data_IF_493767413929
#
_entry.id   IF_493767413929
#
_cell.length_a   1.000
_cell.length_b   1.000
_cell.length_c   1.000
_cell.angle_alpha   90.00
_cell.angle_beta   90.00
_cell.angle_gamma   90.00
#
_symmetry.space_group_name_H-M   'P 1'
#
loop_
_entity.id
_entity.type
_entity.pdbx_description
1 polymer ?
#
# COMPACT_ATOMS: atom_id res chain seq x y z
N UNK A 1 -30.42 40.17 3.00
CA UNK A 1 -29.65 39.05 3.02
C UNK A 1 -29.77 38.51 1.53
N UNK A 2 -28.30 38.38 1.12
CA UNK A 2 -28.64 37.26 -0.20
C UNK A 2 -28.34 36.11 0.32
N UNK A 3 -29.16 35.16 0.36
CA UNK A 3 -29.23 33.56 0.39
C UNK A 3 -28.44 33.23 -0.74
N UNK A 4 -27.38 32.60 0.26
CA UNK A 4 -26.21 31.72 -0.36
C UNK A 4 -26.88 30.64 -0.53
N UNK A 5 -27.22 30.40 -2.39
CA UNK A 5 -28.03 28.92 -2.27
C UNK A 5 -26.52 28.57 -2.98
N UNK A 6 -26.69 27.38 -2.51
CA UNK A 6 -25.50 26.16 -2.90
C UNK A 6 -25.69 25.41 -3.80
N UNK A 7 -25.44 25.68 -4.83
CA UNK A 7 -25.17 24.54 -5.93
C UNK A 7 -24.30 23.40 -6.26
N UNK A 8 -24.41 22.07 -5.88
CA UNK A 8 -23.52 21.59 -6.05
C UNK A 8 -22.74 20.99 -7.43
N UNK A 9 -23.69 22.00 -8.62
CA UNK A 9 -23.49 21.26 -9.80
C UNK A 9 -22.15 22.27 -10.49
N UNK A 10 -21.89 23.72 -9.46
CA UNK A 10 -21.11 24.18 -10.15
C UNK A 10 -20.11 23.61 -9.40
N UNK A 11 -20.00 23.07 -8.21
CA UNK A 11 -18.95 22.76 -7.63
C UNK A 11 -18.39 21.44 -8.55
N UNK A 12 -18.55 20.79 -9.22
CA UNK A 12 -18.78 19.37 -10.05
C UNK A 12 -17.79 20.36 -11.04
N UNK A 13 -18.58 21.40 -12.05
CA UNK A 13 -18.22 21.89 -12.78
C UNK A 13 -16.67 22.43 -13.05
N UNK A 14 -16.67 22.78 -11.52
CA UNK A 14 -15.36 23.67 -11.62
C UNK A 14 -14.19 22.62 -10.93
N UNK A 15 -14.59 21.42 -10.61
CA UNK A 15 -13.65 20.42 -10.71
C UNK A 15 -13.27 19.93 -11.65
N UNK A 16 -14.40 19.57 -12.78
CA UNK A 16 -14.33 19.24 -13.97
C UNK A 16 -13.08 20.38 -15.04
N UNK A 17 -13.29 21.38 -14.87
CA UNK A 17 -12.79 22.26 -15.48
C UNK A 17 -10.71 22.15 -15.05
N UNK A 18 -10.69 21.82 -13.60
CA UNK A 18 -9.20 21.75 -13.05
C UNK A 18 -8.84 20.54 -13.84
N UNK A 19 -9.53 19.27 -13.44
CA UNK A 19 -8.81 18.18 -13.99
C UNK A 19 -8.80 18.10 -15.88
N UNK A 20 -9.59 19.48 -16.63
CA UNK A 20 -9.33 19.30 -18.13
C UNK A 20 -7.88 20.07 -18.15
N UNK A 21 -7.85 21.30 -17.38
CA UNK A 21 -6.55 22.43 -17.45
C UNK A 21 -5.11 21.57 -17.61
N UNK A 22 -4.69 21.65 -18.44
CA UNK A 22 -3.66 21.17 -18.79
C UNK A 22 -2.37 22.17 -18.30
N UNK A 23 -2.69 23.71 -17.67
CA UNK A 23 -1.87 24.34 -16.87
C UNK A 23 -1.61 24.21 -15.26
N UNK A 24 -2.58 23.90 -14.93
CA UNK A 24 -2.83 23.96 -13.79
C UNK A 24 -2.13 22.48 -12.91
N UNK A 25 -1.26 22.92 -11.88
CA UNK A 25 -0.65 21.99 -11.01
C UNK A 25 -1.68 20.91 -10.06
N UNK A 26 -1.64 19.40 -10.12
CA UNK A 26 -2.64 19.12 -9.71
C UNK A 26 -2.33 17.57 -8.73
N UNK A 27 -2.36 17.88 -7.68
CA UNK A 27 -1.86 16.47 -6.50
C UNK A 27 -3.09 15.77 -6.41
N UNK A 28 -3.43 14.49 -6.31
CA UNK A 28 -3.88 13.46 -5.69
C UNK A 28 -3.64 12.71 -4.26
N UNK A 29 -4.06 13.00 -2.93
CA UNK A 29 -3.88 12.24 -1.84
C UNK A 29 -4.64 11.08 -1.70
N UNK A 30 -4.24 10.02 -2.14
CA UNK A 30 -5.47 8.94 -1.60
C UNK A 30 -4.58 8.08 -0.22
N UNK A 31 -5.51 7.42 0.09
CA UNK A 31 -5.86 6.96 1.71
C UNK A 31 -5.29 5.96 1.65
N UNK A 32 -5.14 5.21 3.09
CA UNK A 32 -5.13 3.65 2.62
C UNK A 32 -5.93 2.43 2.19
N UNK A 33 -7.32 3.14 2.38
CA UNK A 33 -8.36 2.36 1.61
C UNK A 33 -8.58 2.20 0.25
N UNK A 34 -7.81 3.31 -0.46
CA UNK A 34 -8.15 2.75 -1.92
C UNK A 34 -7.64 2.13 -2.49
N UNK A 35 -7.37 0.89 -2.55
CA UNK A 35 -7.09 -0.81 -2.91
C UNK A 35 -7.67 -1.51 -2.06
N UNK A 36 -8.57 -1.18 -1.37
CA UNK A 36 -9.09 -1.74 -0.25
C UNK A 36 -10.00 -3.57 -0.89
N UNK A 37 -10.39 -2.98 -2.24
CA UNK A 37 -10.95 -4.40 -2.84
C UNK A 37 -10.40 -5.07 -3.42
N UNK A 38 -8.71 -4.72 -3.29
CA UNK A 38 -7.67 -6.05 -3.72
C UNK A 38 -6.57 -6.04 -2.76
N UNK A 39 -6.32 -4.97 -1.83
CA UNK A 39 -5.44 -5.41 -0.25
C UNK A 39 -5.90 -5.70 0.93
N UNK A 40 -6.12 -5.97 1.38
CA UNK A 40 -6.93 -6.82 3.28
C UNK A 40 -6.50 -5.44 3.87
N UNK A 41 -7.69 -5.06 4.92
CA UNK A 41 -7.36 -3.98 5.71
C UNK A 41 -6.83 -4.70 7.29
N UNK A 42 -6.10 -3.94 8.13
CA UNK A 42 -5.48 -4.50 9.14
C UNK A 42 -6.45 -5.30 9.91
N UNK A 43 -7.81 -5.06 10.38
CA UNK A 43 -8.32 -5.76 11.14
C UNK A 43 -8.65 -7.65 10.20
N UNK A 44 -8.66 -7.73 8.73
CA UNK A 44 -9.18 -8.66 8.25
C UNK A 44 -7.53 -9.84 8.27
N UNK A 45 -6.42 -8.96 8.43
CA UNK A 45 -4.94 -9.08 8.23
C UNK A 45 -5.16 -10.06 9.36
N UNK A 46 -5.01 -9.51 10.52
CA UNK A 46 -5.31 -9.95 11.77
C UNK A 46 -6.03 -11.46 11.85
N UNK A 47 -7.49 -11.55 11.84
CA UNK A 47 -8.04 -12.45 11.32
C UNK A 47 -7.29 -14.08 10.69
N UNK A 48 -6.80 -13.73 9.58
CA UNK A 48 -6.30 -14.60 8.87
C UNK A 48 -4.63 -14.83 9.09
N UNK A 49 -3.82 -14.20 9.79
CA UNK A 49 -2.85 -14.33 10.49
C UNK A 49 -3.11 -15.43 11.41
N UNK A 50 -4.21 -14.97 12.41
CA UNK A 50 -4.39 -16.10 13.36
C UNK A 50 -4.83 -17.41 13.09
N UNK A 51 -5.84 -17.23 12.01
CA UNK A 51 -6.62 -18.86 11.79
C UNK A 51 -5.43 -19.63 10.81
N UNK A 52 -4.09 -18.97 10.37
CA UNK A 52 -3.08 -19.36 9.62
C UNK A 52 -1.90 -20.36 10.42
N UNK A 53 -2.64 -19.37 11.95
CA UNK A 53 -1.25 -19.89 12.68
C UNK A 53 -1.48 -21.07 13.56
N UNK A 54 -2.67 -21.41 13.14
CA UNK A 54 -3.40 -22.54 13.74
C UNK A 54 -3.32 -23.39 13.23
N UNK A 55 -2.57 -23.95 12.61
CA UNK A 55 -2.15 -24.51 11.44
C UNK A 55 -1.00 -25.07 11.39
N UNK A 56 -0.05 -24.20 12.03
CA UNK A 56 1.40 -25.15 12.62
C UNK A 56 1.97 -26.04 13.37
N UNK A 57 2.97 -26.65 12.73
CA UNK A 57 3.44 -27.50 13.87
C UNK A 57 3.89 -27.44 15.25
N UNK A 58 4.04 -25.95 15.90
CA UNK A 58 3.88 -25.68 17.43
C UNK A 58 2.95 -25.22 18.01
N UNK A 59 1.43 -25.44 16.61
CA UNK A 59 -0.32 -24.78 17.16
C UNK A 59 -0.61 -24.35 18.97
N UNK A 60 0.01 -25.50 20.03
CA UNK A 60 -0.50 -25.29 21.16
C UNK A 60 0.19 -24.60 21.56
N UNK A 61 1.46 -24.10 21.41
CA UNK A 61 2.28 -23.24 22.77
C UNK A 61 2.17 -21.91 22.49
N UNK A 62 2.09 -21.94 20.63
CA UNK A 62 1.97 -20.23 19.81
C UNK A 62 0.58 -20.05 20.51
N UNK A 63 -0.35 -20.88 20.21
CA UNK A 63 -1.79 -20.59 20.35
C UNK A 63 -1.84 -20.24 21.97
N UNK A 64 -1.15 -20.67 23.16
CA UNK A 64 -1.50 -20.41 24.21
C UNK A 64 -0.06 -18.83 24.49
N UNK A 65 0.89 -18.65 23.89
CA UNK A 65 1.62 -16.97 24.01
C UNK A 65 0.44 -16.31 22.98
N UNK A 66 -0.06 -16.66 21.95
CA UNK A 66 -0.86 -15.20 21.72
C UNK A 66 -2.09 -14.91 22.32
N UNK A 67 -3.10 -16.24 23.05
CA UNK A 67 -3.96 -15.58 23.93
C UNK A 67 -3.60 -14.63 25.18
N UNK A 68 -2.60 -15.29 25.33
CA UNK A 68 -1.89 -14.46 26.81
C UNK A 68 -1.38 -13.07 26.52
N UNK A 69 -1.08 -12.67 25.20
CA UNK A 69 -0.46 -11.12 24.48
C UNK A 69 -1.51 -10.60 24.10
N UNK A 70 -3.09 -11.20 23.93
CA UNK A 70 -4.04 -10.63 23.28
C UNK A 70 -4.71 -10.41 24.83
N UNK A 71 -4.93 -11.04 25.70
CA UNK A 71 -5.24 -10.69 26.90
C UNK A 71 -4.58 -9.61 27.34
N UNK A 72 -2.86 -9.05 27.62
CA UNK A 72 -2.23 -8.35 27.31
C UNK A 72 -2.35 -6.82 26.88
N UNK A 73 -2.98 -7.16 25.56
CA UNK A 73 -3.02 -5.86 24.65
C UNK A 73 -4.26 -5.86 24.64
N UNK A 74 -5.24 -6.31 24.88
CA UNK A 74 -6.69 -6.09 25.05
C UNK A 74 -7.23 -5.55 23.76
N UNK A 75 -8.26 -4.44 24.06
CA UNK A 75 -8.70 -3.86 22.56
C UNK A 75 -7.56 -3.51 21.80
N UNK A 76 -6.86 -3.17 22.04
CA UNK A 76 -5.49 -2.48 20.93
C UNK A 76 -4.96 -3.79 20.06
N UNK A 77 -5.39 -5.03 20.39
CA UNK A 77 -5.15 -6.24 19.65
C UNK A 77 -5.34 -5.85 17.86
N UNK A 78 -3.43 -6.21 17.23
CA UNK A 78 -3.87 -5.75 16.11
C UNK A 78 -2.18 -6.85 15.64
N UNK A 79 -2.33 -7.21 14.68
CA UNK A 79 -1.12 -7.62 14.29
C UNK A 79 -0.43 -7.15 14.28
N UNK A 80 0.02 -5.61 13.54
CA UNK A 80 1.04 -4.78 14.17
C UNK A 80 1.54 -4.26 15.81
N UNK A 81 0.24 -4.45 16.63
CA UNK A 81 1.07 -4.32 17.80
C UNK A 81 1.18 -5.96 18.68
N UNK A 82 0.68 -6.67 17.90
CA UNK A 82 1.07 -8.38 17.88
C UNK A 82 2.97 -8.61 17.99
N UNK A 83 2.71 -8.13 16.98
CA UNK A 83 4.49 -8.39 15.82
C UNK A 83 5.02 -7.14 16.56
N UNK A 84 4.90 -6.28 17.09
CA UNK A 84 5.43 -4.97 17.86
C UNK A 84 6.23 -5.40 20.02
N UNK A 85 4.86 -6.09 20.45
CA UNK A 85 4.69 -7.03 22.01
C UNK A 85 6.07 -8.07 21.31
N UNK A 86 5.98 -8.98 20.53
CA UNK A 86 6.70 -10.02 20.00
C UNK A 86 8.17 -9.43 19.95
N UNK A 87 8.17 -7.99 19.43
CA UNK A 87 9.59 -7.89 19.09
C UNK A 87 10.47 -6.98 20.27
N UNK A 88 9.76 -6.89 21.01
CA UNK A 88 9.79 -6.24 22.57
C UNK A 88 10.26 -7.38 23.73
N UNK A 89 9.60 -8.35 23.68
CA UNK A 89 9.84 -9.52 24.47
C UNK A 89 11.05 -10.69 23.84
N UNK A 90 11.41 -10.37 22.33
CA UNK A 90 12.49 -11.06 22.19
C UNK A 90 14.05 -9.91 22.52
N UNK A 91 13.64 -9.11 22.60
CA UNK A 91 14.86 -7.69 22.97
C UNK A 91 15.16 -8.16 24.86
N UNK A 92 13.95 -8.69 25.44
CA UNK A 92 13.69 -8.79 26.92
C UNK A 92 14.41 -10.59 27.48
N UNK A 93 13.90 -11.31 27.14
CA UNK A 93 14.00 -12.57 27.34
C UNK A 93 15.18 -13.35 27.77
N UNK A 94 16.23 -12.45 27.25
CA UNK A 94 17.67 -13.04 27.73
C UNK A 94 17.47 -14.52 27.80
N UNK A 95 17.73 -15.17 28.81
CA UNK A 95 18.08 -16.93 28.65
C UNK A 95 16.80 -17.19 29.15
N UNK A 96 15.75 -16.64 29.52
CA UNK A 96 14.27 -16.92 30.46
C UNK A 96 13.54 -17.43 29.41
N UNK A 97 12.23 -17.48 29.96
CA UNK A 97 11.05 -17.80 28.93
C UNK A 97 9.93 -16.94 28.96
N UNK A 98 8.97 -16.46 27.91
CA UNK A 98 8.15 -15.26 27.85
C UNK A 98 7.40 -15.84 27.35
N UNK A 99 5.33 -15.92 28.03
CA UNK A 99 4.69 -16.48 27.33
C UNK A 99 4.62 -17.86 27.29
N UNK A 100 5.23 -18.57 27.66
CA UNK A 100 5.64 -19.95 27.50
C UNK A 100 6.68 -20.58 26.32
N UNK A 101 7.25 -19.30 25.93
CA UNK A 101 8.31 -19.15 24.88
C UNK A 101 9.56 -18.91 25.22
N UNK A 102 10.79 -19.84 24.73
CA UNK A 102 11.89 -19.35 24.46
C UNK A 102 12.31 -18.52 23.06
N UNK A 103 13.70 -17.27 23.49
CA UNK A 103 13.64 -16.34 22.33
C UNK A 103 14.17 -16.94 20.95
N UNK A 104 14.32 -18.28 21.06
CA UNK A 104 14.45 -18.70 19.60
C UNK A 104 13.07 -19.24 18.60
N UNK A 105 12.15 -19.60 19.42
CA UNK A 105 11.10 -20.12 19.86
C UNK A 105 9.85 -18.45 19.28
N UNK A 106 10.22 -17.25 20.06
CA UNK A 106 9.39 -16.10 19.20
C UNK A 106 10.05 -15.72 18.25
N UNK A 107 11.52 -15.63 18.09
CA UNK A 107 11.55 -15.49 16.94
C UNK A 107 11.30 -15.97 15.88
N UNK A 108 11.13 -17.12 15.82
CA UNK A 108 10.57 -17.84 14.89
C UNK A 108 9.03 -17.96 14.57
N UNK A 109 8.23 -17.79 15.52
CA UNK A 109 6.75 -16.72 15.26
C UNK A 109 7.06 -15.69 14.90
N UNK A 110 7.85 -14.54 15.36
CA UNK A 110 7.68 -13.49 14.44
C UNK A 110 8.49 -13.69 12.77
N UNK A 111 9.20 -14.59 12.43
CA UNK A 111 9.37 -15.13 11.28
C UNK A 111 7.94 -15.36 10.57
N UNK A 112 7.53 -16.53 11.03
CA UNK A 112 6.26 -16.99 10.63
C UNK A 112 5.00 -15.88 10.10
N UNK A 113 4.93 -15.03 11.52
CA UNK A 113 3.58 -14.19 10.99
C UNK A 113 4.14 -13.26 10.01
N UNK A 114 5.32 -12.53 10.21
CA UNK A 114 5.76 -12.02 8.55
C UNK A 114 5.48 -12.45 7.25
N UNK A 115 5.95 -13.77 6.90
CA UNK A 115 5.81 -14.15 6.10
C UNK A 115 4.67 -14.53 5.45
N UNK A 116 3.45 -14.86 6.27
CA UNK A 116 2.37 -14.74 6.28
C UNK A 116 1.80 -13.03 5.54
N UNK A 117 2.23 -12.08 7.12
CA UNK A 117 1.82 -11.13 6.49
C UNK A 117 2.23 -11.03 4.84
N UNK A 118 3.53 -10.92 4.16
CA UNK A 118 4.10 -10.69 3.18
C UNK A 118 3.55 -11.27 2.43
N UNK A 119 2.48 -12.63 2.09
CA UNK A 119 1.54 -13.45 1.24
C UNK A 119 0.26 -12.63 1.30
N UNK A 120 -0.13 -12.46 2.27
CA UNK A 120 -1.78 -12.17 2.01
C UNK A 120 -1.29 -10.00 1.44
N UNK A 121 -0.38 -9.66 1.35
CA UNK A 121 0.08 -8.41 1.42
C UNK A 121 0.53 -8.26 -0.46
N UNK A 122 1.54 -9.02 -0.73
CA UNK A 122 1.93 -9.12 -1.92
C UNK A 122 0.78 -9.33 -2.92
N UNK A 123 0.27 -9.36 -3.51
CA UNK A 123 -0.50 -8.77 -4.43
C UNK A 123 -0.06 -8.96 -5.95
N UNK A 124 0.88 -8.81 -6.35
CA UNK A 124 1.87 -8.80 -7.47
C UNK A 124 2.22 -10.26 -7.57
N UNK A 125 2.49 -11.21 -6.78
CA UNK A 125 2.70 -12.62 -6.82
C UNK A 125 1.59 -13.68 -7.49
N UNK A 126 0.43 -13.25 -7.58
CA UNK A 126 -0.46 -13.85 -8.10
C UNK A 126 -1.05 -13.04 -9.39
N UNK A 127 -0.14 -13.44 -10.32
CA UNK A 127 -0.95 -12.49 -11.54
C UNK A 127 -2.09 -13.09 -11.87
N UNK A 128 -2.83 -14.31 -11.42
CA UNK A 128 -4.57 -14.32 -11.48
C UNK A 128 -5.20 -13.35 -11.01
N UNK A 129 -5.11 -12.90 -9.38
CA UNK A 129 -5.63 -12.37 -8.54
C UNK A 129 -5.46 -10.63 -9.19
N UNK A 130 -4.66 -10.21 -9.69
CA UNK A 130 -4.52 -8.57 -10.35
C UNK A 130 -4.29 -8.93 -11.86
N UNK A 131 -6.05 -8.53 -12.58
CA UNK A 131 -6.17 -8.02 -13.88
C UNK A 131 -5.98 -6.69 -14.03
N UNK A 132 -4.61 -6.08 -14.69
CA UNK A 132 -4.31 -4.58 -14.82
C UNK A 132 -5.63 -3.93 -15.42
N UNK A 133 -6.00 -4.82 -16.38
CA UNK A 133 -7.29 -3.89 -16.92
C UNK A 133 -8.13 -3.95 -16.70
N UNK A 134 -8.74 -4.48 -15.68
CA UNK A 134 -9.52 -4.09 -14.52
C UNK A 134 -9.77 -3.64 -13.12
N UNK A 135 -8.27 -3.02 -13.11
CA UNK A 135 -7.97 -1.72 -11.72
C UNK A 135 -8.00 -0.51 -12.29
N UNK A 136 -9.06 0.08 -11.36
CA UNK A 136 -9.62 1.40 -11.03
C UNK A 136 -8.26 2.39 -10.92
N UNK A 137 -7.26 2.06 -10.54
CA UNK A 137 -5.56 2.42 -10.45
C UNK A 137 -5.29 2.49 -12.11
N UNK A 138 -5.95 1.77 -13.53
CA UNK A 138 -5.27 1.69 -14.81
C UNK A 138 -6.22 2.39 -15.22
N UNK A 139 -7.49 2.59 -14.57
CA UNK A 139 -8.12 3.97 -15.57
C UNK A 139 -7.85 5.29 -15.11
N UNK A 140 -7.38 5.16 -14.11
CA UNK A 140 -6.51 6.77 -13.30
C UNK A 140 -5.72 6.74 -14.39
N UNK A 141 -4.70 5.87 -14.59
CA UNK A 141 -3.64 5.97 -15.28
C UNK A 141 -3.55 6.60 -17.07
N UNK A 142 -4.68 6.03 -17.25
CA UNK A 142 -5.28 6.10 -18.68
C UNK A 142 -5.96 7.76 -19.08
N UNK A 143 -6.14 7.67 -17.68
CA UNK A 143 -6.58 9.54 -17.60
C UNK A 143 -5.54 10.26 -17.67
N UNK A 144 -4.61 9.99 -16.90
CA UNK A 144 -3.25 10.82 -16.66
C UNK A 144 -2.61 10.67 -18.19
N UNK A 145 -2.42 9.58 -18.94
CA UNK A 145 -1.69 9.60 -20.11
C UNK A 145 -2.65 10.27 -20.99
N UNK A 146 -3.73 10.70 -20.87
CA UNK A 146 -4.56 10.92 -22.28
C UNK A 146 -4.87 12.63 -21.79
N UNK A 147 -4.64 12.88 -20.82
CA UNK A 147 -5.12 14.55 -20.04
C UNK A 147 -4.00 15.46 -20.65
N UNK A 148 -3.05 15.33 -21.40
CA UNK A 148 -1.95 16.13 -21.98
C UNK A 148 -1.88 17.21 -21.23
N UNK A 149 -0.45 16.91 -19.86
CA UNK A 149 -0.71 18.22 -19.05
C UNK A 149 0.52 19.09 -19.14
N UNK A 150 0.76 19.97 -19.06
CA UNK A 150 1.76 21.06 -19.31
C UNK A 150 2.88 20.35 -18.08
N UNK A 151 2.04 20.33 -16.87
CA UNK A 151 2.83 19.28 -15.39
C UNK A 151 2.25 18.35 -14.98
N UNK A 152 3.04 17.51 -14.70
CA UNK A 152 2.77 15.68 -14.52
C UNK A 152 1.69 15.91 -13.24
N UNK A 153 1.24 14.61 -12.82
CA UNK A 153 -0.19 14.64 -11.93
C UNK A 153 0.68 14.23 -11.08
N UNK A 154 1.03 14.77 -9.68
CA UNK A 154 1.67 14.40 -8.20
C UNK A 154 0.42 13.01 -7.59
N UNK A 155 0.84 12.06 -7.37
CA UNK A 155 0.18 10.98 -6.48
C UNK A 155 0.97 11.39 -5.62
N UNK A 156 0.29 11.34 -4.19
CA UNK A 156 0.42 10.81 -2.86
C UNK A 156 -0.79 9.57 -2.42
N UNK A 157 0.31 8.84 -1.82
CA UNK A 157 -0.43 7.70 -0.97
C UNK A 157 -0.19 7.81 0.92
N UNK A 158 -1.18 7.36 1.75
CA UNK A 158 -0.18 7.49 2.94
C UNK A 158 0.05 5.79 3.24
N UNK A 159 0.25 4.83 1.89
CA UNK A 159 0.89 3.26 2.02
C UNK A 159 1.38 3.29 0.69
N UNK A 160 2.37 2.39 1.05
CA UNK A 160 2.94 1.65 -0.30
C UNK A 160 2.11 0.78 -0.71
N UNK A 161 1.26 1.49 -2.28
CA UNK A 161 0.13 1.09 -2.58
C UNK A 161 1.05 0.39 -4.57
N UNK A 162 1.23 -0.82 -4.03
CA UNK A 162 1.71 -1.15 -5.48
C UNK A 162 0.75 -0.83 -6.74
N UNK A 163 -0.49 -0.91 -6.64
CA UNK A 163 -1.67 -0.87 -7.77
C UNK A 163 -1.57 0.48 -8.84
N UNK A 164 -1.05 1.57 -8.14
CA UNK A 164 -0.71 2.54 -8.83
C UNK A 164 0.52 2.26 -9.78
N UNK A 165 1.52 1.94 -9.20
CA UNK A 165 2.41 1.22 -10.27
C UNK A 165 2.17 0.47 -11.50
N UNK A 166 1.38 -0.33 -11.07
CA UNK A 166 0.65 -1.29 -11.73
C UNK A 166 -0.18 -1.00 -13.28
N UNK A 167 -0.93 -0.18 -12.45
CA UNK A 167 -1.96 0.58 -13.51
C UNK A 167 -0.79 2.02 -14.11
N UNK A 168 0.13 2.31 -13.92
CA UNK A 168 0.80 3.09 -14.59
C UNK A 168 1.92 2.49 -15.89
N UNK A 169 2.43 1.36 -15.06
CA UNK A 169 3.32 0.97 -15.94
C UNK A 169 2.58 -0.03 -17.20
N UNK A 170 1.16 -0.44 -16.80
CA UNK A 170 0.82 -1.39 -17.80
C UNK A 170 -0.16 -0.96 -18.97
N UNK A 171 -0.93 1.05 -18.31
CA UNK A 171 -0.40 2.21 -19.55
C UNK A 171 0.47 3.11 -19.97
N UNK A 172 1.99 2.09 -19.59
CA UNK A 172 2.97 2.72 -20.51
C UNK A 172 3.39 4.47 -20.01
N UNK A 173 2.58 4.72 -18.41
CA UNK A 173 2.66 6.23 -17.90
C UNK A 173 4.16 6.33 -17.40
N UNK A 174 5.27 6.81 -17.79
CA UNK A 174 6.03 7.33 -17.34
C UNK A 174 5.82 8.09 -15.90
N UNK A 175 6.70 7.55 -14.37
CA UNK A 175 6.26 7.88 -13.29
C UNK A 175 7.85 7.90 -12.64
N UNK A 176 7.46 8.50 -11.44
CA UNK A 176 9.03 8.68 -10.13
C UNK A 176 8.36 8.82 -9.33
N UNK A 177 8.90 7.45 -8.51
CA UNK A 177 8.74 7.32 -7.41
C UNK A 177 9.07 7.86 -5.78
N UNK A 178 10.64 8.24 -6.42
CA UNK A 178 11.91 8.39 -5.30
C UNK A 178 12.78 7.17 -5.20
N UNK A 179 12.35 6.11 -5.39
CA UNK A 179 13.21 5.05 -5.43
C UNK A 179 14.17 4.23 -7.00
N UNK A 180 15.00 3.63 -6.81
CA UNK A 180 15.70 2.98 -7.88
C UNK A 180 15.06 1.57 -8.08
N UNK A 181 14.33 1.66 -9.08
CA UNK A 181 13.38 0.36 -9.77
C UNK A 181 11.94 0.74 -10.05
N UNK A 182 11.28 -0.17 -10.75
CA UNK A 182 10.02 0.07 -11.15
C UNK A 182 9.51 -1.73 -10.97
N UNK A 183 8.39 -1.95 -11.17
CA UNK A 183 7.76 -3.11 -10.92
C UNK A 183 7.66 -4.12 -12.01
N UNK A 184 7.15 -3.49 -12.72
CA UNK A 184 7.77 -3.92 -14.35
C UNK A 184 8.02 -2.94 -15.68
N UNK A 185 8.81 -2.45 -15.82
CA UNK A 185 9.50 -1.76 -16.28
C UNK A 185 9.46 -1.64 -17.80
N UNK A 186 8.90 -0.41 -18.36
CA UNK A 186 9.20 -0.48 -20.21
C UNK A 186 9.43 0.54 -20.67
N UNK A 187 10.07 0.19 -22.12
CA UNK A 187 10.54 1.03 -22.99
C UNK A 187 9.92 2.45 -23.32
N UNK A 188 9.79 3.81 -22.96
CA UNK A 188 9.49 4.54 -23.17
C UNK A 188 10.54 6.01 -24.47
N UNK A 189 9.54 5.35 -25.78
CA UNK A 189 10.56 5.63 -26.84
C UNK A 189 10.79 7.44 -26.91
N UNK A 190 9.56 8.21 -26.70
CA UNK A 190 9.35 9.47 -26.79
C UNK A 190 10.41 10.21 -25.62
N UNK A 191 10.96 9.42 -24.61
CA UNK A 191 11.98 9.99 -23.40
C UNK A 191 13.75 9.90 -24.67
N UNK A 192 13.50 9.54 -25.21
CA UNK A 192 15.12 9.18 -26.25
C UNK A 192 14.43 10.28 -26.83
N UNK A 193 13.71 10.56 -27.53
CA UNK A 193 14.13 11.29 -28.87
C UNK A 193 13.69 13.14 -28.12
N UNK A 194 12.77 13.39 -26.84
CA UNK A 194 12.46 15.05 -27.02
C UNK A 194 13.65 14.87 -25.14
N UNK A 195 14.45 15.82 -25.66
CA UNK A 195 15.38 16.04 -24.45
C UNK A 195 14.65 16.96 -23.22
N UNK A 196 13.84 17.66 -23.86
CA UNK A 196 12.83 18.92 -23.18
C UNK A 196 13.06 18.31 -21.91
N UNK A 197 13.12 16.91 -21.24
CA UNK A 197 12.37 17.00 -19.87
C UNK A 197 13.94 16.81 -19.26
N UNK A 198 15.19 17.03 -19.74
CA UNK A 198 16.52 17.20 -19.27
C UNK A 198 16.35 18.41 -18.51
N UNK A 199 16.44 19.13 -16.93
CA UNK A 199 16.65 19.94 -16.88
C UNK A 199 17.52 20.81 -17.41
N UNK A 200 17.58 21.61 -18.18
CA UNK A 200 18.70 22.45 -18.68
C UNK A 200 19.12 23.01 -17.47
N UNK A 201 20.83 22.73 -17.50
CA UNK A 201 21.78 23.01 -16.77
C UNK A 201 22.52 24.58 -17.41
N UNK A 202 21.65 25.24 -16.48
CA UNK A 202 21.83 27.00 -16.43
C UNK A 202 23.28 26.75 -16.39
N UNK A 203 23.93 27.19 -17.53
CA UNK A 203 25.77 27.81 -17.35
C UNK A 203 25.77 28.94 -16.51
#
# INVERSE_FOLDING_TARGET
MKENFFDPSEYIRNLQQLLVSDKKKIGFLFGAGTSISYVFGIAKITELVEKELEEEVNKERYKTAIEEIKTELGNKYTVETLLSNLEQKKQIIGKGTLNGLKESEIEALINSIKEKIRKLVSVHTDKENIVADKLVHSDFAEWIGKANRKHAVEIFTTNYDYLFEIGLEHNCIPYYDGFTGSYQPFFNGESVDDMSYLTTQTK
#
